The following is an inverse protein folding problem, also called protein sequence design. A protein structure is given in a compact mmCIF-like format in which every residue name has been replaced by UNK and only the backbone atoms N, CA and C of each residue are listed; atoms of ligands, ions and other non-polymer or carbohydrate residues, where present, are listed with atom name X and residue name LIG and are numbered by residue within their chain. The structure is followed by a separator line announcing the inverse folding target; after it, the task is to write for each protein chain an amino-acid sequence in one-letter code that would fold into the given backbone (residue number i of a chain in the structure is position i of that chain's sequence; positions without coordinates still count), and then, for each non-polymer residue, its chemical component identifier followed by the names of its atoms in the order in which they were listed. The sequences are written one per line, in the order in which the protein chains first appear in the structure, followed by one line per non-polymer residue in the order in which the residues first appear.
data_IF_646812563378
#
_entry.id   IF_646812563378
#
_cell.length_a   1.000
_cell.length_b   1.000
_cell.length_c   1.000
_cell.angle_alpha   90.00
_cell.angle_beta   90.00
_cell.angle_gamma   90.00
#
_symmetry.space_group_name_H-M   'P 1'
#
loop_
_entity.id
_entity.type
_entity.pdbx_description
1 polymer ?
#
# COMPACT_ATOMS: atom_id res chain seq x y z
N UNK A 1 17.64 -23.89 0.14
CA UNK A 1 17.42 -24.76 1.83
C UNK A 1 18.63 -24.32 2.77
N UNK A 2 19.38 -25.33 2.39
CA UNK A 2 20.52 -25.10 3.36
C UNK A 2 21.48 -24.53 3.83
N UNK A 3 21.57 -23.02 3.31
CA UNK A 3 22.71 -21.76 3.34
C UNK A 3 21.29 -21.20 4.11
N UNK A 4 20.15 -21.30 3.71
CA UNK A 4 18.96 -20.30 4.98
C UNK A 4 18.73 -21.26 5.85
N UNK A 5 18.66 -22.25 6.28
CA UNK A 5 18.90 -22.79 7.38
C UNK A 5 20.03 -22.29 8.34
N UNK A 6 21.11 -22.76 8.01
CA UNK A 6 22.92 -22.42 8.08
C UNK A 6 22.54 -21.07 9.17
N UNK A 7 22.24 -20.12 8.22
CA UNK A 7 22.38 -18.68 8.86
C UNK A 7 20.98 -18.30 9.69
N UNK A 8 20.01 -18.87 9.60
CA UNK A 8 19.04 -18.59 10.72
C UNK A 8 19.07 -19.43 12.02
N UNK A 9 20.36 -20.49 12.14
CA UNK A 9 20.27 -21.34 13.11
C UNK A 9 20.96 -20.26 14.16
N UNK A 10 21.63 -19.17 14.14
CA UNK A 10 22.48 -18.37 15.26
C UNK A 10 21.37 -17.25 15.49
N UNK A 11 20.38 -17.25 15.09
CA UNK A 11 19.38 -15.76 15.43
C UNK A 11 17.79 -16.29 15.61
N UNK A 12 17.48 -17.36 15.06
CA UNK A 12 15.96 -18.12 15.50
C UNK A 12 16.17 -19.03 17.04
N UNK A 13 14.99 -18.62 17.51
CA UNK A 13 14.74 -20.24 18.91
C UNK A 13 14.94 -21.23 17.92
N UNK A 14 15.45 -22.17 18.65
CA UNK A 14 15.92 -23.71 17.66
C UNK A 14 14.23 -24.55 18.22
N UNK A 15 13.89 -24.70 16.98
CA UNK A 15 12.61 -25.52 16.85
C UNK A 15 12.19 -25.19 15.51
N UNK A 16 11.80 -23.58 15.26
CA UNK A 16 11.08 -22.33 14.38
C UNK A 16 12.16 -22.72 12.80
N UNK A 17 13.15 -23.18 12.73
CA UNK A 17 14.28 -22.84 11.93
C UNK A 17 13.39 -23.33 10.37
N UNK A 18 12.88 -24.36 10.51
CA UNK A 18 12.57 -24.69 8.95
C UNK A 18 11.25 -24.12 8.94
N UNK A 19 10.73 -23.68 8.78
CA UNK A 19 9.63 -23.05 9.09
C UNK A 19 10.09 -21.74 8.70
N UNK A 20 10.68 -21.01 8.95
CA UNK A 20 11.36 -19.82 8.20
C UNK A 20 12.21 -19.71 7.39
N UNK A 21 13.28 -20.69 7.27
CA UNK A 21 13.76 -21.23 6.60
C UNK A 21 12.95 -21.26 5.07
N UNK A 22 12.20 -22.04 4.77
CA UNK A 22 10.81 -22.12 3.87
C UNK A 22 10.35 -20.78 3.54
N UNK A 23 10.07 -20.05 4.53
CA UNK A 23 9.58 -19.18 4.37
C UNK A 23 10.54 -17.79 3.04
N UNK A 24 11.71 -17.88 3.51
CA UNK A 24 12.76 -17.00 3.32
C UNK A 24 12.78 -17.83 1.56
N UNK A 25 12.97 -18.84 1.59
CA UNK A 25 13.20 -19.31 0.03
C UNK A 25 12.21 -18.98 -0.58
N UNK A 26 11.13 -19.68 -0.27
CA UNK A 26 9.87 -19.45 -0.92
C UNK A 26 9.75 -17.98 -1.56
N UNK A 27 9.52 -17.13 -0.55
CA UNK A 27 9.64 -15.49 -0.92
C UNK A 27 10.68 -15.10 -2.56
N UNK A 28 12.07 -15.69 -1.80
CA UNK A 28 12.60 -15.52 -2.91
C UNK A 28 12.70 -16.10 -4.07
N UNK A 29 12.12 -17.17 -4.66
CA UNK A 29 11.48 -17.87 -5.25
C UNK A 29 10.73 -17.50 -6.21
N UNK A 30 9.63 -16.48 -5.27
CA UNK A 30 8.50 -15.53 -6.49
C UNK A 30 8.94 -14.13 -6.95
N UNK A 31 10.33 -14.19 -6.67
CA UNK A 31 11.12 -12.90 -7.66
C UNK A 31 11.16 -13.22 -9.19
N UNK A 32 11.41 -14.59 -9.61
CA UNK A 32 11.38 -15.10 -10.71
C UNK A 32 12.68 -14.89 -11.04
N UNK A 33 13.87 -14.95 -10.18
CA UNK A 33 15.08 -14.26 -10.68
C UNK A 33 15.63 -13.05 -10.40
N UNK A 34 14.49 -12.13 -10.24
CA UNK A 34 14.95 -11.02 -9.74
C UNK A 34 16.11 -10.87 -8.55
N UNK A 35 16.58 -10.17 -8.84
CA UNK A 35 17.65 -9.59 -7.46
C UNK A 35 17.27 -8.73 -6.82
N UNK A 36 16.33 -8.33 -7.31
CA UNK A 36 15.55 -6.75 -6.31
C UNK A 36 14.71 -7.14 -4.73
N UNK A 37 15.55 -7.29 -3.89
CA UNK A 37 14.90 -7.20 -2.75
C UNK A 37 13.56 -6.77 -2.23
N UNK A 38 13.32 -5.81 -3.10
CA UNK A 38 12.55 -4.63 -3.22
C UNK A 38 11.10 -5.25 -3.02
N UNK A 39 10.92 -6.43 -3.90
CA UNK A 39 9.70 -7.26 -4.05
C UNK A 39 9.04 -8.30 -3.18
N UNK A 40 10.11 -8.12 -1.81
CA UNK A 40 9.72 -8.76 -0.75
C UNK A 40 9.81 -7.83 0.64
N UNK A 41 8.33 -8.01 1.16
CA UNK A 41 7.94 -7.22 2.03
C UNK A 41 7.94 -8.37 3.12
N UNK A 42 8.04 -7.32 4.49
CA UNK A 42 8.18 -7.93 5.85
C UNK A 42 7.11 -7.36 6.78
N UNK A 43 6.21 -8.10 7.06
CA UNK A 43 5.19 -7.09 7.54
C UNK A 43 5.19 -8.06 9.63
N UNK A 44 5.53 -6.91 10.27
CA UNK A 44 5.75 -7.60 11.23
C UNK A 44 4.34 -7.65 12.38
N UNK A 45 4.00 -8.84 12.73
CA UNK A 45 2.55 -8.39 13.44
C UNK A 45 2.37 -9.37 14.97
N UNK A 46 1.90 -8.36 16.08
CA UNK A 46 1.80 -8.75 17.74
C UNK A 46 0.96 -9.90 17.75
N UNK A 47 0.85 -10.71 18.36
CA UNK A 47 0.30 -11.77 18.88
C UNK A 47 0.03 -12.77 17.90
N UNK A 48 -0.10 -14.12 18.34
CA UNK A 48 -0.07 -15.40 17.78
C UNK A 48 1.13 -16.40 17.94
N UNK A 49 1.45 -17.38 17.53
CA UNK A 49 2.78 -18.24 17.77
C UNK A 49 3.25 -17.74 16.50
N UNK A 50 4.43 -17.71 16.77
CA UNK A 50 5.70 -16.73 15.15
C UNK A 50 5.28 -18.60 14.48
N UNK A 51 4.89 -19.82 14.60
CA UNK A 51 4.61 -20.41 13.68
C UNK A 51 3.67 -20.21 12.88
N UNK A 52 2.42 -19.41 13.10
CA UNK A 52 1.27 -18.81 11.86
C UNK A 52 1.63 -17.80 11.14
N UNK A 53 3.20 -17.52 11.11
CA UNK A 53 3.78 -16.91 10.37
C UNK A 53 3.54 -17.57 8.94
N UNK A 54 3.24 -16.87 7.54
CA UNK A 54 3.44 -17.18 6.26
C UNK A 54 3.63 -16.27 5.47
N UNK A 55 3.59 -16.53 4.46
CA UNK A 55 4.11 -15.97 2.76
C UNK A 55 2.27 -15.75 2.19
N UNK A 56 2.36 -14.18 1.97
CA UNK A 56 1.03 -14.41 1.35
C UNK A 56 0.67 -14.01 -0.12
N UNK A 57 -0.31 -14.53 -1.12
CA UNK A 57 -0.08 -14.38 -2.44
C UNK A 57 -0.94 -13.25 -2.93
N UNK A 58 0.17 -12.07 -3.22
CA UNK A 58 -0.36 -10.60 -3.91
C UNK A 58 0.28 -9.69 -2.75
N UNK A 59 0.13 -8.57 -2.64
CA UNK A 59 -0.09 -7.44 -2.31
C UNK A 59 -0.65 -7.00 -1.43
N UNK A 60 -0.29 -6.79 -0.10
CA UNK A 60 -1.36 -5.94 1.61
C UNK A 60 -0.99 -4.62 1.26
N UNK A 61 -2.57 -4.20 1.25
CA UNK A 61 -2.03 -2.46 1.23
C UNK A 61 -2.67 -1.98 2.49
N UNK A 62 -1.60 -1.69 3.54
CA UNK A 62 -2.37 -1.24 4.53
C UNK A 62 -3.34 0.26 4.71
N UNK A 63 -4.34 0.55 4.30
CA UNK A 63 -5.12 1.53 3.80
C UNK A 63 -6.74 1.23 4.43
N UNK A 64 -7.37 2.22 5.19
CA UNK A 64 -8.94 1.75 5.31
C UNK A 64 -9.26 2.52 3.90
N UNK A 65 -10.77 1.10 3.15
CA UNK A 65 -11.34 2.24 2.08
C UNK A 65 -12.04 3.08 2.53
N UNK A 66 -12.25 4.23 1.20
CA UNK A 66 -13.63 5.30 2.09
C UNK A 66 -14.86 4.38 1.84
N UNK A 67 -15.47 5.50 2.56
CA UNK A 67 -17.00 5.28 3.28
C UNK A 67 -18.03 4.82 1.83
N UNK A 68 -18.74 4.10 2.18
CA UNK A 68 -19.73 4.41 0.85
C UNK A 68 -19.28 3.12 -0.25
N UNK A 69 -17.81 2.66 -0.18
CA UNK A 69 -17.28 2.26 -1.34
C UNK A 69 -17.39 0.88 -1.55
N UNK A 70 -17.48 -0.28 -2.50
CA UNK A 70 -17.32 -1.42 -2.32
C UNK A 70 -16.30 -2.06 -1.54
N UNK A 71 -16.06 -2.88 -1.09
CA UNK A 71 -15.48 -3.51 -0.36
C UNK A 71 -14.61 -5.11 -1.15
N UNK A 72 -15.26 -5.14 -2.33
CA UNK A 72 -14.79 -6.45 -2.89
C UNK A 72 -14.65 -6.14 -4.53
N UNK A 73 -13.57 -6.18 -5.51
CA UNK A 73 -13.78 -6.06 -6.70
C UNK A 73 -13.17 -7.08 -7.15
N UNK A 74 -14.10 -7.38 -8.04
CA UNK A 74 -13.37 -8.32 -9.00
C UNK A 74 -13.02 -8.04 -10.70
N UNK A 75 -12.28 -8.11 -10.76
CA UNK A 75 -11.81 -7.31 -12.51
C UNK A 75 -11.42 -6.06 -12.30
N UNK A 76 -10.73 -6.02 -11.30
CA UNK A 76 -9.72 -4.13 -10.48
C UNK A 76 -9.23 -3.94 -11.98
N UNK A 77 -10.03 -3.07 -12.49
CA UNK A 77 -9.00 -1.96 -13.03
C UNK A 77 -8.47 -0.94 -12.53
N UNK A 78 -7.01 -1.08 -12.13
CA UNK A 78 -6.53 -0.06 -11.29
C UNK A 78 -5.79 0.87 -11.90
N UNK A 79 -6.21 2.34 -11.42
CA UNK A 79 -5.12 3.35 -11.54
C UNK A 79 -4.42 4.01 -10.47
N UNK A 80 -3.09 3.75 -10.55
CA UNK A 80 -2.18 4.14 -9.47
C UNK A 80 -1.73 5.67 -9.73
N UNK A 81 -1.92 6.62 -8.96
CA UNK A 81 -1.53 7.80 -9.24
C UNK A 81 -0.76 8.46 -8.11
N UNK A 82 0.60 9.27 -7.85
CA UNK A 82 0.82 10.50 -7.21
C UNK A 82 0.31 12.04 -7.58
N UNK A 83 -0.68 12.63 -7.36
CA UNK A 83 -1.53 13.75 -8.04
C UNK A 83 -2.55 14.26 -6.54
N UNK A 84 -2.10 15.28 -6.90
CA UNK A 84 -3.25 16.01 -5.40
C UNK A 84 -4.69 16.31 -6.13
N UNK A 85 -5.44 16.31 -5.34
CA UNK A 85 -6.93 16.22 -5.79
C UNK A 85 -7.29 17.41 -6.14
N UNK A 86 -6.85 18.41 -4.81
CA UNK A 86 -6.91 20.08 -5.10
C UNK A 86 -6.02 20.60 -5.62
N UNK A 87 -6.84 21.65 -6.01
CA UNK A 87 -5.47 22.53 -6.67
C UNK A 87 -4.55 23.14 -5.93
N UNK A 88 -3.30 22.88 -6.10
CA UNK A 88 -2.10 23.76 -5.38
C UNK A 88 -2.80 25.18 -4.40
N UNK A 89 -2.76 24.85 -3.31
CA UNK A 89 -3.41 26.02 -2.68
C UNK A 89 -2.63 27.10 -3.35
N UNK A 90 -2.68 27.94 -4.23
CA UNK A 90 -2.38 29.14 -4.71
C UNK A 90 -1.04 29.30 -3.54
N UNK A 91 0.13 29.24 -3.33
CA UNK A 91 1.28 30.28 -2.71
C UNK A 91 1.51 30.85 -3.43
N UNK A 92 0.65 32.08 -2.93
CA UNK A 92 0.29 33.32 -3.40
C UNK A 92 1.46 33.63 -2.13
N UNK A 93 2.46 33.87 -2.67
CA UNK A 93 3.67 34.31 -2.16
C UNK A 93 3.63 35.78 -2.02
N UNK A 94 2.83 36.39 -1.14
CA UNK A 94 3.20 37.79 -1.14
C UNK A 94 1.59 38.56 -0.97
N UNK A 95 1.10 38.11 -1.57
CA UNK A 95 -0.54 38.85 -2.10
C UNK A 95 -1.50 38.20 -1.00
N UNK A 96 -1.55 39.24 -0.26
CA UNK A 96 -3.09 38.85 0.84
C UNK A 96 -4.23 38.86 -0.02
N UNK A 97 -4.63 37.98 -0.14
CA UNK A 97 -6.64 38.37 -1.00
C UNK A 97 -7.34 38.52 0.40
N UNK A 98 -7.80 40.27 0.42
CA UNK A 98 -8.59 40.29 1.44
C UNK A 98 -10.02 39.96 0.13
N UNK A 99 -10.83 38.76 0.87
CA UNK A 99 -11.88 38.44 0.41
C UNK A 99 -12.81 39.24 0.99
N UNK A 100 -13.10 40.37 0.20
CA UNK A 100 -13.83 41.55 1.07
C UNK A 100 -15.47 41.32 0.91
N UNK A 101 -16.12 40.43 0.59
CA UNK A 101 -17.43 39.70 0.74
C UNK A 101 -17.85 38.38 0.69
N UNK A 102 -18.82 37.55 1.31
CA UNK A 102 -19.00 36.82 1.52
C UNK A 102 -19.42 35.92 0.41
N UNK A 103 -20.14 36.95 -0.50
CA UNK A 103 -20.20 36.30 -2.10
C UNK A 103 -19.05 35.77 -2.62
N UNK A 104 -18.15 36.62 -2.91
CA UNK A 104 -16.61 36.02 -3.55
C UNK A 104 -16.24 34.95 -2.90
N UNK A 105 -16.42 34.79 -1.31
CA UNK A 105 -15.97 33.46 -0.82
C UNK A 105 -17.16 31.98 -1.32
N UNK A 106 -18.03 32.01 -1.49
CA UNK A 106 -19.01 31.21 -1.92
C UNK A 106 -18.02 31.03 -3.63
N UNK A 107 -17.91 32.09 -4.60
CA UNK A 107 -17.46 31.89 -5.56
C UNK A 107 -16.73 30.92 -5.69
N UNK A 108 -15.57 30.91 -5.16
CA UNK A 108 -14.70 30.62 -4.78
C UNK A 108 -14.38 28.99 -4.48
N UNK A 109 -15.41 28.79 -3.47
CA UNK A 109 -15.64 27.19 -3.06
C UNK A 109 -16.40 26.64 -4.05
N UNK A 110 -17.36 27.36 -5.29
CA UNK A 110 -17.59 26.69 -6.07
C UNK A 110 -16.36 26.38 -7.32
N UNK A 111 -16.08 27.14 -7.64
CA UNK A 111 -14.57 27.39 -8.67
C UNK A 111 -13.92 26.06 -8.26
N UNK A 112 -13.60 26.17 -6.57
CA UNK A 112 -12.62 24.76 -6.29
C UNK A 112 -13.28 23.43 -6.60
N UNK A 113 -14.61 23.50 -6.38
CA UNK A 113 -15.35 21.78 -6.31
C UNK A 113 -15.27 21.87 -7.83
N UNK A 114 -15.35 22.33 -8.58
CA UNK A 114 -15.93 22.31 -9.83
C UNK A 114 -14.67 21.49 -10.49
N UNK A 115 -13.42 22.60 -10.16
CA UNK A 115 -12.04 22.01 -10.83
C UNK A 115 -11.95 20.32 -10.02
N UNK A 116 -12.20 20.47 -8.73
CA UNK A 116 -12.08 18.60 -8.05
C UNK A 116 -13.02 17.89 -8.84
N UNK A 117 -13.89 17.63 -9.35
CA UNK A 117 -14.98 17.14 -10.24
C UNK A 117 -14.42 17.09 -11.62
N UNK A 118 -14.12 17.82 -12.22
CA UNK A 118 -13.39 18.06 -13.49
C UNK A 118 -12.30 16.56 -13.31
N UNK A 119 -11.31 16.78 -12.63
CA UNK A 119 -10.38 16.14 -12.29
C UNK A 119 -10.42 14.70 -12.32
N UNK A 120 -11.78 14.40 -11.27
CA UNK A 120 -12.38 12.99 -11.14
C UNK A 120 -13.07 12.57 -12.52
N UNK A 121 -13.50 13.52 -13.04
CA UNK A 121 -14.24 12.89 -14.38
C UNK A 121 -12.72 12.55 -15.42
N UNK A 122 -12.08 13.45 -15.43
CA UNK A 122 -10.91 12.78 -16.22
C UNK A 122 -10.68 11.19 -15.37
N UNK A 123 -10.42 11.11 -14.58
CA UNK A 123 -10.22 10.20 -13.76
C UNK A 123 -10.97 8.63 -14.50
N UNK A 124 -12.50 9.04 -14.20
CA UNK A 124 -13.47 8.19 -14.33
C UNK A 124 -12.90 7.87 -16.14
N UNK A 125 -12.52 8.79 -17.07
CA UNK A 125 -12.63 8.67 -18.56
C UNK A 125 -11.84 7.16 -18.51
N UNK A 126 -10.99 7.48 -18.04
CA UNK A 126 -9.30 5.85 -18.44
C UNK A 126 -10.34 4.42 -17.80
N UNK A 127 -11.46 4.46 -17.37
CA UNK A 127 -12.62 3.06 -16.61
C UNK A 127 -12.06 2.80 -15.86
N UNK A 128 -11.19 3.06 -14.71
CA UNK A 128 -10.81 2.40 -13.50
C UNK A 128 -11.89 2.26 -12.79
N UNK A 129 -11.61 1.01 -12.07
CA UNK A 129 -12.92 0.68 -11.15
C UNK A 129 -12.13 1.02 -9.92
N UNK A 130 -10.80 0.88 -9.08
CA UNK A 130 -9.98 1.41 -8.36
C UNK A 130 -9.57 2.24 -8.43
N UNK A 131 -9.07 3.34 -7.88
CA UNK A 131 -7.98 4.28 -7.70
C UNK A 131 -7.54 4.51 -6.76
N UNK A 132 -6.21 4.42 -6.73
CA UNK A 132 -5.21 4.68 -5.46
C UNK A 132 -4.47 5.93 -5.68
N UNK A 133 -4.31 6.50 -5.13
CA UNK A 133 -3.51 7.57 -4.98
C UNK A 133 -2.16 7.71 -3.96
N UNK A 134 -1.06 8.14 -4.19
CA UNK A 134 -0.09 8.58 -3.08
C UNK A 134 -0.71 9.89 -2.01
N UNK A 135 -1.30 10.93 -2.71
CA UNK A 135 -1.68 12.01 -2.19
C UNK A 135 -3.33 11.54 -1.41
N UNK A 136 -3.43 12.76 -0.32
CA UNK A 136 -4.83 12.64 0.24
C UNK A 136 -6.05 12.75 -1.05
N UNK A 137 -7.15 12.36 -0.39
CA UNK A 137 -7.95 12.73 -1.55
C UNK A 137 -9.15 12.86 -0.24
N UNK A 138 -10.05 14.28 -0.84
CA UNK A 138 -11.05 15.02 0.16
C UNK A 138 -12.15 14.40 -0.08
N UNK A 139 -12.90 14.62 1.15
CA UNK A 139 -14.37 13.89 1.07
C UNK A 139 -14.94 14.06 -0.48
N UNK A 140 -14.88 15.47 -1.12
CA UNK A 140 -15.80 15.76 -2.15
C UNK A 140 -15.14 15.32 -3.37
N UNK A 141 -13.98 14.83 -3.51
CA UNK A 141 -13.39 13.85 -4.80
C UNK A 141 -14.29 12.22 -4.18
N UNK A 142 -13.87 12.13 -2.99
CA UNK A 142 -14.05 10.65 -2.38
C UNK A 142 -15.63 10.14 -2.73
N UNK A 143 -16.51 11.22 -2.29
CA UNK A 143 -17.69 10.81 -2.61
C UNK A 143 -18.51 10.70 -4.19
N UNK A 144 -17.45 11.21 -4.86
CA UNK A 144 -17.88 11.65 -6.46
C UNK A 144 -17.34 9.86 -7.02
N UNK A 145 -16.25 9.85 -6.39
CA UNK A 145 -15.86 8.11 -6.50
C UNK A 145 -16.99 7.15 -6.13
N UNK A 146 -17.50 7.12 -5.11
CA UNK A 146 -18.01 6.42 -4.44
C UNK A 146 -19.82 6.31 -4.98
N UNK A 147 -19.91 7.57 -5.96
CA UNK A 147 -21.34 7.83 -6.46
C UNK A 147 -21.26 7.46 -7.69
N UNK A 148 -20.15 6.63 -8.41
CA UNK A 148 -19.83 6.11 -9.61
C UNK A 148 -19.17 4.72 -8.70
N UNK A 149 -19.36 4.06 -8.02
CA UNK A 149 -19.07 3.11 -8.17
C UNK A 149 -17.63 2.72 -7.70
N UNK A 150 -17.03 3.51 -8.05
CA UNK A 150 -15.06 3.32 -7.96
C UNK A 150 -14.22 3.31 -6.45
N UNK A 151 -13.86 2.44 -5.76
CA UNK A 151 -13.36 2.86 -4.99
C UNK A 151 -11.77 3.10 -5.49
N UNK A 152 -11.84 4.26 -3.92
CA UNK A 152 -10.88 4.90 -3.80
C UNK A 152 -9.81 4.74 -2.94
N UNK A 153 -8.42 4.32 -2.91
CA UNK A 153 -7.59 4.39 -1.82
C UNK A 153 -6.74 5.96 -1.71
N UNK A 154 -6.55 6.30 -0.84
CA UNK A 154 -5.94 7.22 -0.65
C UNK A 154 -4.72 7.63 0.38
N UNK A 155 -3.79 8.52 0.39
CA UNK A 155 -2.55 8.03 1.25
C UNK A 155 -1.90 7.21 0.92
N UNK A 156 -1.94 6.40 -0.15
CA UNK A 156 -1.01 5.33 0.01
C UNK A 156 0.64 5.63 -0.24
N UNK A 157 1.31 4.64 0.75
CA UNK A 157 2.18 4.90 1.20
C UNK A 157 3.67 4.80 -0.17
N UNK A 158 4.75 5.76 -0.04
CA UNK A 158 5.09 6.06 -1.48
C UNK A 158 6.06 4.28 -2.15
N UNK A 159 6.93 3.64 -1.17
CA UNK A 159 6.90 2.14 -0.73
C UNK A 159 5.90 1.50 -1.52
N UNK A 160 4.67 1.70 -0.66
CA UNK A 160 3.45 1.07 -1.53
C UNK A 160 3.21 0.94 -2.51
N UNK A 161 3.22 2.14 -3.28
CA UNK A 161 2.87 2.53 -4.45
C UNK A 161 3.92 2.36 -5.68
N UNK A 162 5.00 2.48 -5.50
CA UNK A 162 5.78 2.20 -6.08
C UNK A 162 5.93 0.42 -6.31
N UNK A 163 5.70 -0.18 -5.27
CA UNK A 163 5.95 -1.77 -5.69
C UNK A 163 4.73 -2.43 -6.34
N UNK A 164 3.23 -1.37 -5.61
CA UNK A 164 2.11 -1.92 -6.26
C UNK A 164 2.37 -1.93 -7.96
N UNK A 165 3.14 -0.45 -7.94
CA UNK A 165 3.10 -0.24 -9.68
C UNK A 165 4.29 -1.65 -10.33
N UNK A 166 5.02 -2.05 -9.54
CA UNK A 166 5.56 -2.97 -9.82
C UNK A 166 5.32 -4.48 -10.00
N UNK A 167 4.54 -4.67 -9.03
CA UNK A 167 3.51 -5.94 -8.95
C UNK A 167 2.22 -5.75 -9.98
N UNK A 168 1.79 -4.83 -10.04
CA UNK A 168 0.78 -4.78 -11.00
C UNK A 168 1.22 -5.25 -12.64
N UNK A 169 2.85 -4.14 -12.57
CA UNK A 169 2.92 -4.48 -13.78
C UNK A 169 2.40 -2.64 -14.60
N UNK A 170 1.66 -1.66 -13.74
CA UNK A 170 1.28 -0.49 -14.06
C UNK A 170 1.72 0.41 -13.85
N UNK A 171 1.81 1.88 -14.71
CA UNK A 171 2.31 3.12 -14.49
C UNK A 171 2.00 3.96 -13.11
N UNK A 172 2.47 4.68 -12.80
CA UNK A 172 1.97 5.54 -11.59
C UNK A 172 2.09 7.06 -12.60
N UNK A 173 1.03 7.98 -12.86
CA UNK A 173 0.22 8.79 -13.43
C UNK A 173 0.43 9.90 -12.39
N UNK A 174 0.74 10.92 -12.86
CA UNK A 174 1.31 12.44 -12.60
C UNK A 174 0.02 13.49 -13.27
N UNK A 175 -0.56 12.75 -14.43
CA UNK A 175 -1.39 13.47 -15.01
C UNK A 175 -2.69 12.99 -15.82
N UNK A 176 -4.11 13.16 -15.95
CA UNK A 176 -5.03 12.58 -16.12
C UNK A 176 -5.53 12.63 -17.72
N UNK A 177 -5.20 13.61 -18.85
CA UNK A 177 -5.27 14.26 -19.67
C UNK A 177 -5.09 13.34 -20.99
N UNK A 178 -4.97 12.13 -20.97
CA UNK A 178 -4.26 11.21 -21.78
C UNK A 178 -4.80 9.87 -21.91
N UNK A 179 -5.79 9.31 -21.34
CA UNK A 179 -6.40 8.14 -20.86
C UNK A 179 -6.20 7.16 -22.08
N UNK A 180 -5.55 7.27 -23.02
CA UNK A 180 -5.12 6.33 -24.30
C UNK A 180 -3.88 5.96 -23.99
N UNK A 181 -3.24 6.63 -23.53
CA UNK A 181 -1.40 6.66 -23.01
C UNK A 181 -1.16 5.68 -21.94
N UNK A 182 -2.15 5.57 -21.17
CA UNK A 182 -2.18 5.48 -19.35
C UNK A 182 -2.00 3.58 -19.72
N UNK A 183 -0.88 2.89 -18.99
CA UNK A 183 -1.21 1.32 -18.90
C UNK A 183 -1.48 1.06 -17.64
N UNK A 184 -2.79 0.59 -17.80
CA UNK A 184 -3.39 -0.30 -16.32
C UNK A 184 -3.81 -1.43 -16.36
N UNK A 185 -3.51 -1.58 -15.72
CA UNK A 185 -3.06 -3.16 -15.23
C UNK A 185 -4.63 -3.95 -14.48
N UNK A 186 -4.78 -5.17 -14.41
CA UNK A 186 -5.89 -5.73 -14.40
C UNK A 186 -6.02 -6.67 -13.35
N UNK A 187 -6.19 -6.68 -11.98
CA UNK A 187 -6.21 -7.35 -10.66
C UNK A 187 -7.58 -7.89 -10.57
N UNK A 188 -6.95 -8.83 -9.36
CA UNK A 188 -8.47 -8.49 -8.43
C UNK A 188 -8.43 -8.20 -6.88
N UNK A 189 -9.35 -7.47 -6.41
CA UNK A 189 -8.94 -6.55 -5.30
C UNK A 189 -10.13 -7.25 -4.17
N UNK A 190 -9.48 -7.62 -2.55
CA UNK A 190 -10.76 -8.36 -1.79
C UNK A 190 -9.82 -7.77 -0.63
N UNK A 191 -11.32 -7.72 0.62
CA UNK A 191 -11.00 -7.03 1.34
C UNK A 191 -10.71 -8.38 2.47
N UNK A 192 -9.68 -8.16 3.27
CA UNK A 192 -9.17 -9.74 3.99
C UNK A 192 -9.81 -9.95 5.00
N UNK A 193 -11.07 -9.64 5.25
CA UNK A 193 -11.71 -10.43 5.71
C UNK A 193 -12.59 -11.35 5.46
N UNK A 194 -13.23 -10.96 3.99
CA UNK A 194 -14.09 -11.63 3.24
C UNK A 194 -13.17 -12.70 2.44
N UNK A 195 -11.68 -12.63 2.30
CA UNK A 195 -10.97 -13.70 1.85
C UNK A 195 -10.53 -14.89 3.35
N UNK A 196 -11.78 -14.62 4.18
CA UNK A 196 -11.29 -15.91 5.38
C UNK A 196 -10.17 -15.37 6.32
N UNK A 197 -9.34 -14.78 5.34
CA UNK A 197 -7.84 -14.00 6.49
C UNK A 197 -8.54 -13.63 7.97
N UNK A 198 -8.77 -13.94 8.96
CA UNK A 198 -9.95 -13.35 9.75
C UNK A 198 -8.16 -12.69 11.17
N UNK A 199 -8.07 -11.55 10.47
CA UNK A 199 -7.27 -10.92 11.67
C UNK A 199 -7.76 -10.44 12.86
N UNK A 200 -6.85 -10.64 14.11
CA UNK A 200 -7.72 -10.24 15.11
C UNK A 200 -7.93 -8.23 15.46
N UNK A 201 -9.48 -7.95 15.23
CA UNK A 201 -10.17 -7.03 15.71
C UNK A 201 -10.06 -5.57 15.30
N UNK A 202 -8.57 -4.75 14.55
CA UNK A 202 -8.25 -3.73 13.99
C UNK A 202 -8.06 -3.23 12.89
N UNK A 203 -8.18 -4.29 11.86
CA UNK A 203 -7.83 -4.11 10.48
C UNK A 203 -8.21 -4.26 9.32
N UNK A 204 -9.11 -3.26 8.71
CA UNK A 204 -9.51 -3.10 7.30
C UNK A 204 -8.73 -3.09 6.45
N UNK A 205 -8.56 -4.63 5.66
CA UNK A 205 -6.89 -4.04 5.17
C UNK A 205 -7.48 -5.17 3.60
N UNK A 206 -6.95 -5.08 2.63
CA UNK A 206 -7.39 -4.90 1.40
C UNK A 206 -5.80 -6.33 0.86
N UNK A 207 -6.04 -7.44 0.19
CA UNK A 207 -4.97 -7.91 -1.08
C UNK A 207 -5.21 -7.62 -2.58
N UNK A 208 -4.47 -6.71 -2.79
CA UNK A 208 -4.15 -6.73 -4.64
C UNK A 208 -3.87 -8.01 -4.74
N UNK A 209 -4.85 -9.00 -5.43
CA UNK A 209 -3.87 -10.05 -5.34
C UNK A 209 -4.18 -10.10 -7.01
N UNK A 210 -2.96 -9.69 -7.56
CA UNK A 210 -2.70 -8.99 -8.98
C UNK A 210 -0.68 -9.29 -9.04
N UNK A 211 -0.83 -10.72 -9.81
CA UNK A 211 0.56 -11.27 -10.39
C UNK A 211 1.88 -11.67 -9.17
N UNK A 212 2.24 -12.71 -10.03
CA UNK A 212 3.15 -13.52 -9.47
C UNK A 212 4.72 -12.98 -8.68
N UNK A 213 4.71 -11.71 -8.86
CA UNK A 213 6.23 -11.57 -8.86
C UNK A 213 6.30 -10.64 -7.50
N UNK A 214 5.44 -10.56 -6.28
CA UNK A 214 5.66 -9.77 -5.18
C UNK A 214 5.65 -11.10 -4.15
N UNK A 215 6.44 -10.71 -3.13
CA UNK A 215 6.36 -11.83 -1.68
C UNK A 215 5.77 -11.20 -0.93
N UNK A 216 5.13 -11.21 0.06
CA UNK A 216 4.67 -10.51 1.29
C UNK A 216 4.88 -11.56 2.64
N UNK A 217 5.64 -11.81 3.40
CA UNK A 217 5.94 -12.29 4.56
C UNK A 217 5.56 -11.68 5.61
N UNK A 218 4.01 -12.16 5.96
CA UNK A 218 3.81 -11.84 7.45
C UNK A 218 4.02 -12.79 8.26
N UNK A 219 4.90 -12.14 9.51
CA UNK A 219 5.48 -12.95 10.51
C UNK A 219 5.03 -12.16 11.71
N UNK A 220 4.32 -13.40 12.05
CA UNK A 220 3.85 -13.18 13.58
C UNK A 220 4.88 -13.53 14.96
N UNK A 221 4.52 -12.31 16.43
CA UNK A 221 5.49 -12.21 17.44
C UNK A 221 5.14 -12.21 18.48
N UNK A 222 5.64 -13.36 19.15
CA UNK A 222 5.08 -13.21 20.38
C UNK A 222 5.98 -12.61 21.66
N UNK A 223 5.32 -11.68 21.74
CA UNK A 223 5.80 -10.25 22.42
C UNK A 223 7.27 -9.76 21.95
N UNK A 224 7.85 -8.84 22.51
CA UNK A 224 9.12 -8.43 21.77
C UNK A 224 9.38 -9.00 23.08
N UNK A 225 10.64 -9.87 23.03
CA UNK A 225 11.80 -10.12 23.64
C UNK A 225 12.85 -9.31 22.83
N UNK A 226 13.20 -8.28 23.34
CA UNK A 226 14.48 -7.78 23.27
C UNK A 226 15.79 -8.87 23.69
N UNK A 227 16.50 -8.98 22.87
CA UNK A 227 17.49 -9.80 23.23
C UNK A 227 18.84 -9.03 23.72
N UNK A 228 18.56 -8.93 25.41
CA UNK A 228 19.94 -8.00 25.30
C UNK A 228 21.18 -8.05 25.32
N UNK A 229 21.24 -6.91 25.01
CA UNK A 229 22.92 -6.42 24.10
C UNK A 229 23.80 -7.87 24.65
N UNK A 230 24.67 -8.21 23.48
CA UNK A 230 25.94 -9.09 23.94
C UNK A 230 27.16 -8.22 24.64
N UNK A 231 27.17 -9.01 26.20
CA UNK A 231 28.10 -8.48 26.87
C UNK A 231 29.29 -8.49 26.20
N UNK A 232 30.03 -7.61 26.29
CA UNK A 232 31.55 -7.19 25.47
C UNK A 232 32.42 -8.07 26.34
N UNK A 233 32.69 -8.69 26.01
CA UNK A 233 33.77 -9.78 27.26
C UNK A 233 35.25 -8.40 26.74
N UNK A 234 35.32 -8.54 28.02
CA UNK A 234 36.88 -7.17 28.34
C UNK A 234 37.85 -8.01 27.61
N UNK A 235 38.43 -7.63 26.88
CA UNK A 235 39.99 -7.95 26.49
C UNK A 235 40.73 -7.96 27.61
N UNK A 236 41.28 -9.03 27.79
CA UNK A 236 42.26 -9.56 28.93
C UNK A 236 43.72 -9.71 28.22
N UNK A 237 43.96 -8.48 27.31
CA UNK A 237 45.31 -8.87 26.43
C UNK A 237 45.44 -6.92 26.71
N UNK A 238 46.39 -7.30 28.02
CA UNK A 238 47.34 -6.27 29.04
C UNK A 238 48.21 -6.73 30.16
N UNK A 239 48.58 -7.93 29.61
CA UNK A 239 49.94 -7.79 30.55
C UNK A 239 51.75 -7.40 29.76
#
# INVERSE_FOLDING_TARGET
MNIARTTLSSKILQGKKEHFAKLCVDAVLKLHGKTDLQGIQIIKRLGNNMSDSYLEEGFLLEKRIGINMPKRIQNARILIANTPMDTDKIKVFGSRVRVDSVAKVAELELAEKEKMKDKVDKILQHGCNVFINRQLIYDYPEQLFADKGVMAIEHADFEGVERLAQVLGGEIVSTFDTPDKVHMENGTIADIAELGILESYHLKRQVVISASEAAEMVLRIDNIIKAPPRPRQRDMRNH
#
